data_IF_818552389433
#
_entry.id   IF_818552389433
#
_cell.length_a   1.000
_cell.length_b   1.000
_cell.length_c   1.000
_cell.angle_alpha   90.00
_cell.angle_beta   90.00
_cell.angle_gamma   90.00
#
_symmetry.space_group_name_H-M   'P 1'
#
loop_
_entity.id
_entity.type
_entity.pdbx_description
1 polymer ?
#
# COMPACT_ATOMS: atom_id res chain seq x y z
N UNK A 1 -9.00 24.44 23.85
CA UNK A 1 -9.96 23.40 24.55
C UNK A 1 -11.20 23.83 25.17
N UNK A 2 -10.97 24.18 26.29
CA UNK A 2 -12.39 24.59 27.39
C UNK A 2 -13.28 25.87 26.29
N UNK A 3 -12.50 26.66 25.86
CA UNK A 3 -13.68 27.79 25.06
C UNK A 3 -14.26 26.76 23.86
N UNK A 4 -13.71 26.26 23.70
CA UNK A 4 -14.25 25.12 22.04
C UNK A 4 -15.34 24.24 22.81
N UNK A 5 -15.17 23.75 23.76
CA UNK A 5 -15.74 22.47 24.50
C UNK A 5 -17.16 23.83 24.87
N UNK A 6 -17.18 24.81 25.17
CA UNK A 6 -17.88 25.17 26.00
C UNK A 6 -19.22 25.84 24.46
N UNK A 7 -18.40 26.57 23.89
CA UNK A 7 -18.75 27.09 22.30
C UNK A 7 -19.58 25.75 21.53
N UNK A 8 -19.39 24.55 21.55
CA UNK A 8 -19.82 23.89 21.15
C UNK A 8 -20.85 22.83 21.51
N UNK A 9 -20.87 22.83 23.16
CA UNK A 9 -21.91 22.21 24.12
C UNK A 9 -22.90 23.13 24.72
N UNK A 10 -22.98 24.21 24.36
CA UNK A 10 -23.25 25.62 24.95
C UNK A 10 -23.06 26.02 26.10
N UNK A 11 -22.30 25.27 26.99
CA UNK A 11 -22.33 25.20 28.67
C UNK A 11 -21.00 26.40 28.78
N UNK A 12 -21.32 26.02 30.27
CA UNK A 12 -19.87 27.35 30.78
C UNK A 12 -19.64 26.06 31.96
N UNK A 13 -18.24 25.54 31.17
CA UNK A 13 -17.24 24.72 31.85
C UNK A 13 -16.47 25.66 32.88
N UNK A 14 -16.32 25.10 34.21
CA UNK A 14 -14.97 26.13 34.94
C UNK A 14 -13.67 24.86 34.64
N UNK A 15 -12.99 25.54 34.77
CA UNK A 15 -11.14 24.54 34.86
C UNK A 15 -11.18 24.28 36.03
N UNK A 16 -11.27 23.03 36.59
CA UNK A 16 -11.05 22.47 37.80
C UNK A 16 -9.44 22.19 38.41
N UNK A 17 -8.80 22.29 37.30
CA UNK A 17 -7.11 21.61 37.07
C UNK A 17 -6.50 21.62 35.39
N UNK A 18 -5.28 21.35 35.43
CA UNK A 18 -4.53 21.47 34.15
C UNK A 18 -3.31 21.15 34.32
N UNK A 19 -3.11 19.81 33.37
CA UNK A 19 -2.65 18.70 33.35
C UNK A 19 -1.71 18.81 32.21
N UNK A 20 -0.45 17.77 31.82
CA UNK A 20 -0.10 17.70 30.81
C UNK A 20 -1.08 16.64 30.48
N UNK A 21 -0.90 16.03 28.79
CA UNK A 21 -1.37 14.74 28.30
C UNK A 21 -0.96 13.66 28.51
N UNK A 22 0.86 13.58 29.22
CA UNK A 22 2.02 12.36 29.49
C UNK A 22 1.57 12.31 30.85
N UNK A 23 0.43 12.93 31.83
CA UNK A 23 0.50 12.78 32.83
C UNK A 23 -1.11 11.79 33.31
N UNK A 24 -1.34 11.56 31.84
CA UNK A 24 -2.68 10.40 31.72
C UNK A 24 -2.19 8.69 31.23
N UNK A 25 -0.99 8.78 31.06
CA UNK A 25 -0.50 7.65 30.21
C UNK A 25 -0.42 6.13 30.86
N UNK A 26 -1.16 6.18 31.80
CA UNK A 26 -1.45 4.92 32.56
C UNK A 26 -3.05 4.75 32.54
N UNK A 27 -3.86 5.71 32.28
CA UNK A 27 -5.08 4.83 32.47
C UNK A 27 -5.90 4.49 31.72
N UNK A 28 -6.53 3.56 32.05
CA UNK A 28 -6.90 2.54 31.95
C UNK A 28 -8.55 3.02 31.69
N UNK A 29 -9.39 3.02 30.55
CA UNK A 29 -10.96 3.63 30.47
C UNK A 29 -11.51 2.03 30.07
N UNK A 30 -12.83 1.94 30.81
CA UNK A 30 -13.91 0.93 30.11
C UNK A 30 -14.56 1.03 28.87
N UNK A 31 -14.71 0.45 27.71
CA UNK A 31 -15.13 0.71 26.50
C UNK A 31 -16.61 0.52 26.75
N UNK A 32 -17.32 1.46 26.39
CA UNK A 32 -18.70 1.62 26.75
C UNK A 32 -19.56 0.33 26.80
N UNK A 33 -19.58 -0.19 26.00
CA UNK A 33 -20.40 -1.69 25.46
C UNK A 33 -20.00 -2.49 25.07
N UNK A 34 -18.55 -2.58 25.02
CA UNK A 34 -17.63 -3.87 24.89
C UNK A 34 -16.72 -3.94 26.03
N UNK A 35 -17.12 -5.40 26.44
CA UNK A 35 -15.77 -5.93 27.39
C UNK A 35 -14.46 -5.77 27.10
N UNK A 36 -14.00 -4.96 26.87
CA UNK A 36 -12.26 -4.12 26.57
C UNK A 36 -12.16 -3.16 27.12
N UNK A 37 -10.33 -2.94 27.50
CA UNK A 37 -10.00 -1.60 27.78
C UNK A 37 -9.54 -1.01 27.16
N UNK A 38 -9.66 0.31 26.95
CA UNK A 38 -9.11 1.88 26.14
C UNK A 38 -7.97 2.43 26.78
N UNK A 39 -6.86 2.29 26.52
CA UNK A 39 -5.82 3.21 26.91
C UNK A 39 -5.74 4.32 26.68
N UNK A 40 -5.35 5.40 27.46
CA UNK A 40 -4.87 6.78 27.04
C UNK A 40 -3.48 6.61 26.47
N UNK A 41 -3.29 7.22 25.15
CA UNK A 41 -1.79 7.50 24.27
C UNK A 41 -1.40 8.87 23.89
N UNK A 42 -0.39 8.88 24.39
CA UNK A 42 0.30 10.25 23.87
C UNK A 42 0.03 9.72 21.82
N UNK A 43 -0.28 10.61 21.03
CA UNK A 43 0.08 10.86 19.71
C UNK A 43 -0.15 12.25 19.13
N UNK A 44 1.21 12.22 17.97
CA UNK A 44 1.83 13.52 17.62
C UNK A 44 0.80 14.20 16.92
N UNK A 45 -0.59 13.40 16.30
CA UNK A 45 -1.36 13.90 15.52
C UNK A 45 -2.25 14.54 16.33
N UNK A 46 -2.75 14.31 17.71
CA UNK A 46 -3.58 14.92 18.50
C UNK A 46 -2.58 16.31 18.37
N UNK A 47 -3.86 17.46 18.76
CA UNK A 47 -3.56 18.95 18.72
C UNK A 47 -4.23 19.45 19.84
N UNK A 48 -3.77 20.55 20.97
CA UNK A 48 -4.66 21.11 21.84
C UNK A 48 -5.67 22.37 21.22
N UNK A 49 -5.73 22.19 19.74
CA UNK A 49 -6.35 23.65 19.09
C UNK A 49 -7.59 23.38 19.00
N UNK A 50 -8.34 22.07 18.37
CA UNK A 50 -9.50 21.38 18.34
C UNK A 50 -9.80 20.77 19.06
N UNK A 51 -11.61 20.33 19.66
CA UNK A 51 -12.06 19.27 20.54
C UNK A 51 -11.57 19.13 21.85
N UNK A 52 -11.44 17.99 22.22
CA UNK A 52 -11.42 17.65 23.79
C UNK A 52 -9.86 17.34 23.56
N UNK A 53 -8.88 17.34 22.62
CA UNK A 53 -7.78 16.98 22.99
C UNK A 53 -7.79 14.97 23.19
N UNK A 54 -8.71 14.41 23.16
CA UNK A 54 -9.06 13.17 23.21
C UNK A 54 -9.64 12.64 21.71
N UNK A 55 -9.19 12.01 20.92
CA UNK A 55 -9.26 11.38 19.79
C UNK A 55 -9.54 9.86 20.09
N UNK A 56 -10.67 9.25 19.54
CA UNK A 56 -11.09 8.14 19.53
C UNK A 56 -9.73 6.97 18.33
N UNK A 57 -9.14 6.53 19.07
CA UNK A 57 -8.39 5.26 18.45
C UNK A 57 -8.30 4.08 17.83
N UNK A 58 -8.61 3.78 16.49
CA UNK A 58 -8.91 2.71 16.22
C UNK A 58 -7.81 1.94 15.25
N UNK A 59 -7.06 1.06 15.73
CA UNK A 59 -5.57 0.82 15.03
C UNK A 59 -6.14 0.01 13.95
N UNK A 60 -6.94 -0.59 13.72
CA UNK A 60 -7.59 -1.04 12.42
C UNK A 60 -8.54 -0.74 11.12
N UNK A 61 -8.25 0.45 11.74
CA UNK A 61 -8.91 1.51 10.60
C UNK A 61 -8.34 2.82 9.79
N UNK A 62 -7.35 3.56 10.74
CA UNK A 62 -6.60 4.81 10.72
C UNK A 62 -4.82 4.40 10.52
N UNK A 63 -4.07 5.17 9.82
CA UNK A 63 -2.64 4.85 9.92
C UNK A 63 -2.28 5.45 11.07
N UNK A 64 -2.41 6.76 11.17
CA UNK A 64 -2.15 7.37 12.26
C UNK A 64 -2.37 6.70 13.75
N UNK A 65 -3.43 6.03 13.81
CA UNK A 65 -3.91 4.77 14.83
C UNK A 65 -3.35 3.78 14.76
N UNK A 66 -3.29 2.97 13.63
CA UNK A 66 -2.41 1.89 13.77
C UNK A 66 -1.12 2.11 14.20
N UNK A 67 -0.22 2.83 13.94
CA UNK A 67 1.39 3.61 14.14
C UNK A 67 1.38 4.42 15.51
N UNK A 68 0.18 4.60 16.57
CA UNK A 68 0.75 4.76 17.88
C UNK A 68 0.12 3.50 18.25
N UNK A 69 -0.74 2.92 18.29
CA UNK A 69 -1.03 1.42 19.11
C UNK A 69 0.37 0.35 18.61
N UNK A 70 0.86 0.66 17.58
CA UNK A 70 2.15 -0.36 17.60
C UNK A 70 2.76 -0.13 18.10
N UNK A 71 3.28 1.70 18.25
CA UNK A 71 4.31 1.94 19.03
C UNK A 71 4.26 1.09 20.75
N UNK A 72 3.15 1.26 21.18
CA UNK A 72 2.56 1.08 22.56
C UNK A 72 2.11 -0.78 22.86
N UNK A 73 2.36 -1.24 21.75
CA UNK A 73 2.22 -2.97 22.18
C UNK A 73 0.48 -2.94 21.98
N UNK A 74 -0.28 -2.27 21.17
CA UNK A 74 -1.79 -2.53 21.71
C UNK A 74 -1.87 -3.55 20.07
N UNK A 75 -3.03 -4.65 20.43
CA UNK A 75 -3.27 -5.32 19.73
C UNK A 75 -3.85 -4.76 18.52
N UNK A 76 -4.12 -4.84 16.89
CA UNK A 76 -4.88 -4.47 15.81
C UNK A 76 -6.38 -4.99 16.25
N UNK A 77 -7.06 -4.83 16.95
CA UNK A 77 -8.22 -5.42 17.02
C UNK A 77 -9.35 -5.02 15.87
N UNK A 78 -10.19 -5.98 14.94
CA UNK A 78 -10.64 -5.90 14.09
C UNK A 78 -12.15 -6.20 13.94
N UNK A 79 -12.40 -4.88 14.28
CA UNK A 79 -14.36 -4.85 14.53
C UNK A 79 -14.97 -5.30 12.93
N UNK A 80 -14.40 -4.98 11.38
CA UNK A 80 -15.02 -5.75 10.64
C UNK A 80 -14.36 -6.76 9.84
N UNK A 81 -15.18 -7.71 9.82
CA UNK A 81 -15.21 -9.29 8.46
C UNK A 81 -14.54 -8.74 7.39
N UNK A 82 -14.20 -9.63 6.69
CA UNK A 82 -13.41 -9.42 4.87
C UNK A 82 -14.72 -8.97 4.44
N UNK A 83 -15.74 -9.07 4.52
CA UNK A 83 -16.77 -8.37 4.08
C UNK A 83 -17.03 -6.80 3.94
N UNK A 84 -16.32 -6.17 4.92
CA UNK A 84 -16.56 -4.82 6.12
C UNK A 84 -17.50 -5.14 6.11
N UNK A 85 -18.10 -6.01 6.94
CA UNK A 85 -19.16 -5.69 7.98
C UNK A 85 -18.86 -6.18 9.40
N UNK A 86 -19.81 -5.65 10.53
CA UNK A 86 -19.01 -5.85 12.00
C UNK A 86 -19.21 -7.22 12.69
N UNK A 87 -18.82 -7.73 13.01
CA UNK A 87 -18.54 -9.28 13.76
C UNK A 87 -19.46 -9.34 14.47
N UNK A 88 -19.55 -10.35 15.46
CA UNK A 88 -20.11 -10.95 16.44
C UNK A 88 -19.47 -10.16 17.47
N UNK A 89 -18.75 -9.57 17.89
CA UNK A 89 -18.63 -9.10 19.14
C UNK A 89 -19.42 -7.74 19.05
N UNK A 90 -20.07 -7.10 18.06
CA UNK A 90 -20.86 -5.76 18.45
C UNK A 90 -22.57 -6.66 18.03
N UNK A 91 -22.78 -7.41 19.05
CA UNK A 91 -24.35 -8.11 18.34
C UNK A 91 -25.35 -7.19 18.08
N UNK A 92 -25.64 -5.80 18.41
CA UNK A 92 -26.72 -5.19 17.96
C UNK A 92 -26.76 -4.26 16.50
N UNK A 93 -25.25 -4.59 16.28
CA UNK A 93 -24.77 -4.10 14.77
C UNK A 93 -24.02 -5.20 14.38
N UNK A 94 -24.25 -6.25 14.69
CA UNK A 94 -23.96 -7.61 13.55
C UNK A 94 -24.03 -7.70 12.31
N UNK A 95 -23.08 -8.11 11.32
CA UNK A 95 -23.50 -7.95 9.89
C UNK A 95 -23.73 -6.68 8.98
N UNK A 96 -23.48 -5.74 9.88
CA UNK A 96 -24.08 -4.32 9.08
C UNK A 96 -22.55 -3.46 8.94
N UNK A 97 -22.87 -2.86 7.60
CA UNK A 97 -21.87 -2.30 6.85
C UNK A 97 -21.68 -0.73 8.21
N UNK A 98 -20.19 -0.26 8.42
CA UNK A 98 -20.18 1.18 8.76
C UNK A 98 -21.13 2.08 8.72
N UNK A 99 -21.16 2.47 7.61
CA UNK A 99 -21.83 3.45 7.37
C UNK A 99 -22.87 3.64 7.37
N UNK A 100 -23.89 1.96 8.18
CA UNK A 100 -24.86 2.25 8.33
C UNK A 100 -25.18 1.47 8.98
N UNK A 101 -24.62 1.99 10.23
CA UNK A 101 -24.49 0.84 11.84
C UNK A 101 -24.71 2.67 12.86
N UNK A 102 -24.20 3.80 12.65
CA UNK A 102 -24.34 4.88 13.07
C UNK A 102 -25.39 5.42 13.94
N UNK A 103 -26.33 5.51 13.33
CA UNK A 103 -28.03 5.35 14.29
C UNK A 103 -27.84 4.30 15.58
N UNK A 104 -27.49 3.65 15.38
CA UNK A 104 -27.71 2.36 16.35
C UNK A 104 -26.28 2.88 17.36
N UNK A 105 -25.14 2.89 16.69
CA UNK A 105 -24.24 3.76 17.35
C UNK A 105 -24.55 4.26 18.59
N UNK A 106 -25.09 5.42 17.86
CA UNK A 106 -25.58 6.47 18.68
C UNK A 106 -26.83 6.00 19.82
N UNK A 107 -27.55 5.19 19.34
CA UNK A 107 -28.11 4.75 20.29
C UNK A 107 -28.22 3.81 21.53
N UNK A 108 -27.32 3.11 21.31
CA UNK A 108 -26.42 2.43 22.25
C UNK A 108 -25.69 3.14 23.42
N UNK A 109 -24.90 4.53 22.75
CA UNK A 109 -24.34 5.23 23.47
C UNK A 109 -25.15 5.75 24.54
N UNK A 110 -26.27 6.35 24.29
CA UNK A 110 -27.06 7.12 24.92
C UNK A 110 -27.92 6.20 25.80
N UNK A 111 -28.35 5.01 25.44
CA UNK A 111 -28.69 3.82 26.62
C UNK A 111 -28.29 3.37 27.64
N UNK A 112 -26.63 3.62 27.95
CA UNK A 112 -25.23 3.60 28.92
C UNK A 112 -24.76 4.54 29.33
N UNK A 113 -25.26 5.40 28.74
CA UNK A 113 -25.48 7.02 29.48
C UNK A 113 -23.62 7.67 29.20
N UNK A 114 -23.47 7.21 28.31
CA UNK A 114 -21.84 7.43 27.40
C UNK A 114 -22.03 8.15 26.51
N UNK A 115 -22.88 9.10 26.07
CA UNK A 115 -22.86 10.20 25.01
C UNK A 115 -23.07 11.38 25.90
N UNK A 116 -22.41 12.24 25.43
CA UNK A 116 -22.04 13.95 25.64
C UNK A 116 -22.90 14.09 24.51
N UNK A 117 -22.25 14.78 23.29
CA UNK A 117 -22.85 15.03 22.69
C UNK A 117 -22.81 14.53 21.24
N UNK A 118 -23.96 14.56 20.10
CA UNK A 118 -23.88 14.65 18.94
C UNK A 118 -23.90 15.52 18.09
N UNK A 119 -23.39 15.22 16.90
CA UNK A 119 -23.59 16.82 15.44
C UNK A 119 -22.89 15.92 14.54
N UNK A 120 -24.08 16.62 13.61
CA UNK A 120 -23.67 16.67 11.99
C UNK A 120 -22.44 17.21 11.49
N UNK A 121 -21.98 16.61 11.19
CA UNK A 121 -20.21 17.39 10.31
C UNK A 121 -19.88 17.21 9.28
N UNK A 122 -19.71 18.11 7.89
CA UNK A 122 -19.21 18.44 6.96
C UNK A 122 -17.72 17.71 6.59
N UNK A 123 -17.20 16.66 5.98
CA UNK A 123 -15.74 16.91 6.02
C UNK A 123 -15.00 16.08 4.66
N UNK A 124 -14.19 16.28 3.98
CA UNK A 124 -13.52 16.04 2.84
C UNK A 124 -13.13 14.29 3.23
N UNK A 125 -13.87 13.19 2.81
CA UNK A 125 -13.63 11.94 2.97
C UNK A 125 -13.44 11.26 1.39
N UNK A 126 -12.20 10.67 1.38
CA UNK A 126 -12.12 9.50 0.84
C UNK A 126 -12.50 8.67 -0.02
N UNK A 127 -12.60 8.90 -1.37
CA UNK A 127 -13.96 8.01 -2.31
C UNK A 127 -12.76 7.21 -3.21
N UNK A 128 -13.37 6.05 -3.78
CA UNK A 128 -13.08 5.27 -4.76
C UNK A 128 -12.55 6.48 -6.32
N UNK A 129 -11.59 6.14 -6.83
CA UNK A 129 -11.74 7.03 -7.66
C UNK A 129 -12.94 6.81 -9.18
N UNK A 130 -12.94 5.11 -9.02
CA UNK A 130 -14.10 4.78 -10.32
C UNK A 130 -14.93 4.50 -10.02
N UNK A 131 -15.79 4.22 -8.68
CA UNK A 131 -17.21 3.73 -8.37
C UNK A 131 -17.87 5.06 -7.54
N UNK A 132 -16.66 6.21 -7.47
CA UNK A 132 -16.59 7.19 -6.00
C UNK A 132 -17.81 6.85 -4.64
N UNK A 133 -17.70 6.34 -4.87
CA UNK A 133 -17.91 5.55 -3.22
C UNK A 133 -17.62 5.60 -1.80
N UNK A 134 -17.89 5.67 -1.15
CA UNK A 134 -16.42 6.03 -0.24
C UNK A 134 -15.78 4.63 0.33
N UNK A 135 -14.24 4.89 1.01
CA UNK A 135 -13.51 4.15 0.97
C UNK A 135 -13.66 3.89 3.09
N UNK A 136 -13.47 1.84 3.01
CA UNK A 136 -13.00 1.75 4.29
C UNK A 136 -11.66 1.70 4.67
N UNK A 137 -11.09 2.69 5.37
CA UNK A 137 -9.84 2.11 5.62
C UNK A 137 -9.59 0.65 6.68
N UNK A 138 -8.78 -0.55 6.70
CA UNK A 138 -9.29 -2.06 7.20
C UNK A 138 -7.81 -1.90 7.24
N UNK A 139 -7.01 -2.98 8.14
CA UNK A 139 -6.06 -3.43 8.38
C UNK A 139 -5.87 -5.32 8.17
N UNK A 140 -5.31 -5.14 6.62
CA UNK A 140 -5.47 -6.55 6.48
C UNK A 140 -3.78 -7.26 6.24
N UNK A 141 -3.52 -8.56 6.53
CA UNK A 141 -2.19 -8.91 6.46
C UNK A 141 -1.70 -8.58 4.89
N UNK A 142 -0.64 -8.36 4.91
CA UNK A 142 0.22 -8.28 3.74
C UNK A 142 1.63 -8.83 3.40
N UNK A 143 2.30 -8.90 2.43
CA UNK A 143 3.63 -9.20 2.45
C UNK A 143 3.98 -8.15 1.84
N UNK A 144 5.40 -7.69 2.44
CA UNK A 144 6.16 -6.67 2.42
C UNK A 144 7.62 -6.95 2.23
N UNK A 145 8.32 -6.42 0.89
CA UNK A 145 9.97 -5.94 1.31
C UNK A 145 10.42 -5.11 1.99
N UNK A 146 10.81 -5.60 3.17
CA UNK A 146 11.85 -4.14 3.72
C UNK A 146 12.61 -3.72 3.70
N UNK A 147 12.79 -2.57 3.63
CA UNK A 147 13.40 -1.77 2.40
C UNK A 147 14.84 -1.63 4.26
N UNK A 148 14.87 -1.79 4.82
CA UNK A 148 15.72 -1.49 5.99
C UNK A 148 16.47 -2.56 6.31
N UNK A 149 15.66 -4.04 6.10
CA UNK A 149 16.64 -5.63 6.39
C UNK A 149 17.46 -5.41 5.20
N UNK A 150 18.47 -6.29 5.50
CA UNK A 150 19.82 -6.30 4.99
C UNK A 150 20.41 -5.27 4.24
N UNK A 151 20.40 -3.69 4.69
CA UNK A 151 20.41 -2.83 4.58
C UNK A 151 19.70 -2.24 2.76
N UNK A 152 19.20 -2.81 2.15
CA UNK A 152 18.71 -2.65 1.08
C UNK A 152 18.33 -1.25 0.18
N UNK A 153 17.91 -0.59 1.36
CA UNK A 153 17.64 0.67 0.64
C UNK A 153 19.08 1.72 0.55
N UNK A 154 19.84 1.51 1.92
CA UNK A 154 21.10 1.94 1.60
C UNK A 154 21.91 1.55 0.73
N UNK A 155 22.30 0.32 0.07
CA UNK A 155 22.94 0.26 -0.83
C UNK A 155 22.09 -0.13 -2.41
N UNK A 156 20.70 0.40 -2.66
CA UNK A 156 20.16 0.83 -3.57
C UNK A 156 20.63 2.37 -4.19
N UNK A 157 20.49 3.10 -2.52
CA UNK A 157 21.45 4.51 -2.72
C UNK A 157 22.38 4.58 -3.39
N UNK A 158 23.39 3.41 -2.90
CA UNK A 158 24.77 3.43 -3.34
C UNK A 158 24.95 3.19 -4.95
N UNK A 159 24.38 2.00 -5.31
CA UNK A 159 23.98 1.59 -6.28
C UNK A 159 23.99 2.78 -7.63
N UNK A 160 22.91 4.09 -6.97
CA UNK A 160 22.14 4.41 -8.52
C UNK A 160 23.68 5.66 -8.68
N UNK A 161 24.25 5.50 -7.78
CA UNK A 161 25.56 6.20 -8.14
C UNK A 161 26.81 6.07 -9.36
N UNK A 162 26.19 4.56 -9.26
CA UNK A 162 27.43 4.36 -10.29
C UNK A 162 26.50 3.72 -11.98
N UNK A 163 25.16 4.58 -11.79
CA UNK A 163 24.91 5.03 -12.91
C UNK A 163 24.63 5.99 -13.59
N UNK A 164 25.03 5.63 -15.39
CA UNK A 164 24.51 7.40 -15.89
C UNK A 164 23.52 7.30 -15.97
N UNK A 165 22.87 8.59 -16.11
CA UNK A 165 21.87 9.27 -15.77
C UNK A 165 21.70 10.16 -17.11
N UNK A 166 20.84 10.23 -18.16
CA UNK A 166 20.87 10.80 -19.19
C UNK A 166 18.95 11.06 -18.76
N UNK A 167 18.80 12.81 -18.83
CA UNK A 167 19.47 14.34 -18.57
C UNK A 167 19.83 13.93 -16.77
N UNK A 168 21.06 14.04 -16.95
CA UNK A 168 21.95 14.18 -15.09
C UNK A 168 20.90 14.50 -13.71
N UNK A 169 20.00 15.15 -14.78
CA UNK A 169 18.95 15.20 -13.31
C UNK A 169 18.24 14.16 -12.71
N UNK A 170 18.42 12.78 -13.89
CA UNK A 170 17.86 11.24 -13.45
C UNK A 170 18.15 11.01 -11.71
N UNK A 171 19.40 11.61 -11.81
CA UNK A 171 20.27 11.04 -10.08
C UNK A 171 19.04 11.47 -9.47
N UNK A 172 19.14 12.72 -9.17
CA UNK A 172 18.77 13.42 -8.02
C UNK A 172 17.28 12.86 -8.01
N UNK A 173 16.33 12.73 -8.91
CA UNK A 173 15.29 12.28 -8.82
C UNK A 173 15.29 11.02 -8.14
N UNK A 174 16.10 10.23 -8.38
CA UNK A 174 15.59 8.41 -7.99
C UNK A 174 15.90 8.37 -6.57
N UNK A 175 17.40 9.56 -6.10
CA UNK A 175 17.66 9.57 -4.93
C UNK A 175 16.44 10.20 -4.35
N UNK A 176 15.97 11.02 -4.04
CA UNK A 176 14.74 11.54 -3.88
C UNK A 176 13.49 11.00 -3.39
N UNK A 177 13.20 9.77 -4.18
CA UNK A 177 12.52 8.83 -4.36
C UNK A 177 12.80 7.68 -3.38
N UNK A 178 14.12 7.12 -3.24
CA UNK A 178 14.80 6.35 -2.34
C UNK A 178 14.81 6.93 -1.08
N UNK A 179 14.95 8.00 -0.60
CA UNK A 179 15.47 8.37 0.45
C UNK A 179 15.04 8.00 2.00
N UNK A 180 13.29 7.98 1.96
CA UNK A 180 12.38 7.96 2.78
C UNK A 180 11.48 7.13 2.16
N UNK A 181 11.80 5.73 1.16
CA UNK A 181 11.32 4.77 0.97
C UNK A 181 10.05 4.22 1.79
N UNK A 182 9.30 3.74 2.23
CA UNK A 182 8.57 2.82 2.88
C UNK A 182 8.40 1.57 2.55
N UNK A 183 8.57 0.37 3.42
CA UNK A 183 8.34 -1.15 2.98
C UNK A 183 7.60 -1.12 1.98
N UNK A 184 7.79 -1.80 1.03
CA UNK A 184 6.88 -2.28 -0.28
C UNK A 184 5.63 -3.12 -0.21
N UNK A 185 4.50 -2.83 0.02
CA UNK A 185 4.17 -4.18 0.09
C UNK A 185 3.23 -4.53 -1.43
N UNK A 186 4.19 -5.52 -1.56
CA UNK A 186 3.91 -6.38 -3.07
C UNK A 186 3.13 -7.22 -3.76
N UNK A 187 1.98 -7.60 -2.06
CA UNK A 187 0.51 -8.49 -2.29
C UNK A 187 -0.37 -7.66 -2.68
N UNK A 188 -1.38 -8.44 -3.74
CA UNK A 188 -2.42 -7.82 -4.16
C UNK A 188 -3.56 -8.74 -3.85
N UNK A 189 -4.97 -8.34 -3.65
CA UNK A 189 -6.25 -9.43 -3.28
C UNK A 189 -6.69 -8.40 -5.15
N UNK A 190 -6.10 -9.52 -6.12
CA UNK A 190 -6.65 -9.87 -7.30
C UNK A 190 -6.74 -11.10 -7.40
N UNK A 191 -7.69 -11.37 -8.85
CA UNK A 191 -8.13 -12.36 -9.43
C UNK A 191 -6.83 -12.55 -10.71
N UNK A 192 -6.30 -11.65 -11.24
CA UNK A 192 -5.40 -11.71 -12.40
C UNK A 192 -4.23 -10.83 -11.88
N UNK A 193 -2.89 -11.63 -11.62
CA UNK A 193 -1.77 -11.55 -11.45
C UNK A 193 -0.64 -12.86 -11.28
N UNK A 194 0.23 -12.63 -11.08
CA UNK A 194 1.12 -13.70 -10.77
C UNK A 194 1.21 -14.46 -9.29
N UNK A 195 0.45 -15.48 -9.13
CA UNK A 195 0.24 -15.64 -7.97
C UNK A 195 1.61 -15.32 -6.72
N UNK A 196 1.75 -14.74 -5.40
CA UNK A 196 2.02 -15.56 -4.67
C UNK A 196 2.77 -16.72 -3.92
N UNK A 197 3.53 -17.23 -4.23
CA UNK A 197 3.66 -18.78 -4.21
C UNK A 197 4.33 -19.66 -2.80
N UNK A 198 3.50 -18.97 -1.44
CA UNK A 198 3.93 -19.15 -0.20
C UNK A 198 2.91 -20.49 0.11
N UNK A 199 3.78 -20.93 1.31
CA UNK A 199 2.61 -22.39 1.53
C UNK A 199 2.74 -21.20 3.45
N UNK A 200 2.14 -20.91 4.38
CA UNK A 200 1.71 -20.49 5.39
C UNK A 200 1.22 -21.25 6.49
N UNK A 201 1.81 -21.29 7.45
CA UNK A 201 1.05 -22.16 8.99
C UNK A 201 -0.49 -21.34 9.10
N UNK A 202 -1.46 -22.69 9.17
CA UNK A 202 -2.38 -21.80 8.95
C UNK A 202 -3.32 -20.74 10.97
N UNK A 203 -2.35 -20.72 11.80
CA UNK A 203 -2.36 -20.20 12.96
C UNK A 203 -1.28 -19.21 12.90
N UNK A 204 -0.36 -19.28 12.85
CA UNK A 204 0.95 -18.41 12.76
C UNK A 204 1.48 -17.51 12.37
N UNK A 205 0.87 -17.49 11.04
CA UNK A 205 1.02 -17.01 9.48
C UNK A 205 2.65 -17.10 8.80
N UNK A 206 3.79 -18.45 9.78
CA UNK A 206 4.90 -18.65 9.38
C UNK A 206 5.22 -19.23 7.99
N UNK A 207 6.21 -18.75 7.36
CA UNK A 207 6.40 -19.52 6.25
C UNK A 207 6.79 -20.95 6.52
N UNK A 208 6.30 -22.14 5.51
CA UNK A 208 6.90 -23.33 5.76
C UNK A 208 8.05 -23.07 5.44
N UNK A 209 9.00 -24.23 6.77
CA UNK A 209 10.14 -24.32 7.01
C UNK A 209 11.28 -25.26 5.28
N UNK A 210 10.32 -25.65 4.78
CA UNK A 210 11.00 -26.31 3.77
C UNK A 210 10.66 -25.27 2.47
N UNK A 211 10.17 -24.35 2.19
CA UNK A 211 9.47 -23.08 1.44
C UNK A 211 10.02 -22.98 0.03
N UNK A 212 11.97 -23.25 0.16
CA UNK A 212 12.74 -22.79 -0.73
C UNK A 212 12.48 -24.06 -1.65
N UNK A 213 12.48 -25.33 -1.03
CA UNK A 213 12.28 -26.45 -1.94
C UNK A 213 11.06 -26.49 -2.57
N UNK A 214 9.85 -25.76 -2.14
CA UNK A 214 8.58 -25.69 -2.71
C UNK A 214 8.33 -24.93 -3.67
N UNK A 215 9.54 -23.82 -3.45
CA UNK A 215 9.57 -23.10 -4.66
C UNK A 215 10.00 -23.68 -5.68
N UNK A 216 10.81 -24.93 -5.82
CA UNK A 216 11.00 -24.98 -7.20
C UNK A 216 10.31 -26.09 -7.85
N UNK A 217 9.49 -26.87 -6.54
CA UNK A 217 8.19 -27.54 -7.48
C UNK A 217 7.17 -26.95 -7.86
N UNK A 218 6.91 -26.14 -7.45
CA UNK A 218 5.84 -24.94 -7.81
C UNK A 218 6.11 -24.29 -9.27
N UNK A 219 7.64 -24.10 -9.44
CA UNK A 219 8.22 -23.40 -10.75
C UNK A 219 8.23 -24.67 -11.95
N UNK A 220 8.37 -25.82 -11.30
CA UNK A 220 8.36 -27.12 -12.21
C UNK A 220 6.55 -27.23 -12.71
N UNK A 221 5.97 -27.10 -12.11
CA UNK A 221 4.49 -27.48 -12.17
C UNK A 221 3.40 -25.96 -12.73
N UNK A 222 4.30 -24.93 -12.56
CA UNK A 222 3.67 -23.61 -13.54
C UNK A 222 3.94 -23.88 -14.70
N UNK A 223 5.37 -24.07 -14.75
CA UNK A 223 5.83 -24.34 -15.91
C UNK A 223 5.39 -24.75 -17.10
N UNK A 224 5.04 -26.42 -16.56
CA UNK A 224 4.16 -27.28 -16.95
C UNK A 224 2.59 -27.27 -17.31
N UNK A 225 2.54 -26.97 -16.37
CA UNK A 225 0.43 -26.77 -16.95
C UNK A 225 0.15 -25.09 -16.60
N UNK A 226 1.09 -24.40 -16.78
CA UNK A 226 0.38 -22.74 -16.31
C UNK A 226 0.20 -22.52 -15.18
N UNK A 227 0.08 -21.00 -15.23
CA UNK A 227 -0.08 -20.36 -14.12
C UNK A 227 -1.38 -20.98 -12.68
N UNK A 228 -2.35 -21.09 -13.68
CA UNK A 228 -3.54 -21.51 -13.04
C UNK A 228 -3.51 -22.60 -12.65
N UNK A 229 -2.75 -23.24 -12.42
CA UNK A 229 -2.60 -24.84 -11.82
C UNK A 229 -2.26 -24.57 -10.17
N UNK A 230 -1.54 -23.14 -9.97
CA UNK A 230 -1.66 -22.57 -8.14
C UNK A 230 -2.85 -22.44 -7.64
N UNK A 231 -3.99 -22.37 -8.80
CA UNK A 231 -5.23 -21.92 -7.85
C UNK A 231 -5.82 -23.43 -7.46
N UNK A 232 -5.63 -24.46 -8.41
CA UNK A 232 -6.22 -25.76 -8.32
C UNK A 232 -5.25 -26.67 -7.54
N UNK A 233 -3.94 -26.41 -7.09
CA UNK A 233 -3.23 -27.13 -6.56
C UNK A 233 -3.30 -27.50 -5.04
N UNK A 234 -3.40 -28.52 -4.77
CA UNK A 234 -3.52 -29.27 -3.55
C UNK A 234 -2.11 -29.92 -3.47
N UNK A 235 -2.12 -29.12 -1.61
CA UNK A 235 -0.78 -29.68 -1.01
C UNK A 235 -0.82 -30.72 -0.48
N UNK A 236 -1.59 -31.24 -0.10
CA UNK A 236 -1.10 -32.45 0.14
C UNK A 236 -0.13 -33.79 -0.78
N UNK A 237 -0.27 -33.10 -1.85
CA UNK A 237 0.64 -33.36 -3.07
C UNK A 237 1.90 -33.24 -2.99
N UNK A 238 2.89 -32.19 -2.14
CA UNK A 238 3.78 -31.23 -1.73
C UNK A 238 4.28 -31.65 -0.44
N UNK A 239 3.52 -31.57 0.14
CA UNK A 239 4.11 -31.82 1.90
C UNK A 239 2.75 -32.65 2.86
N UNK A 240 3.64 -33.55 3.73
CA UNK A 240 2.76 -34.01 4.79
C UNK A 240 2.06 -33.56 5.24
N UNK A 241 2.48 -32.68 6.26
CA UNK A 241 1.82 -31.85 7.01
C UNK A 241 0.68 -30.55 6.61
N UNK A 242 -0.15 -30.57 5.40
CA UNK A 242 -0.57 -30.30 4.72
C UNK A 242 -1.58 -29.84 5.40
N UNK A 243 -2.35 -30.30 6.53
CA UNK A 243 -3.43 -30.04 7.32
C UNK A 243 -2.90 -28.89 8.55
N UNK A 244 -1.82 -28.90 8.51
CA UNK A 244 -1.20 -27.22 9.40
C UNK A 244 -1.42 -25.97 8.78
N UNK A 245 -1.18 -26.02 7.32
CA UNK A 245 -1.19 -25.39 6.15
C UNK A 245 -1.94 -24.96 4.98
N UNK A 246 -1.33 -23.71 4.69
CA UNK A 246 -2.62 -23.15 3.47
C UNK A 246 -2.14 -22.69 2.40
N UNK A 247 -1.86 -22.22 0.96
CA UNK A 247 -1.74 -21.60 0.40
C UNK A 247 -1.96 -20.23 0.21
N UNK A 248 -0.85 -18.75 0.50
CA UNK A 248 -1.12 -17.70 -0.26
C UNK A 248 -2.22 -17.55 -1.36
N UNK A 249 -3.60 -16.88 -1.80
CA UNK A 249 -3.83 -16.62 -2.26
C UNK A 249 -4.05 -15.37 -3.34
N UNK A 250 -3.04 -14.24 -2.82
CA UNK A 250 -2.72 -13.05 -2.99
C UNK A 250 -1.72 -13.17 -4.29
N UNK A 251 -1.68 -12.15 -5.37
CA UNK A 251 -1.37 -12.00 -6.30
C UNK A 251 0.03 -10.74 -6.00
N UNK A 252 1.55 -11.13 -6.79
CA UNK A 252 2.37 -9.98 -6.70
C UNK A 252 1.48 -8.87 -7.47
N UNK A 253 1.93 -7.85 -6.56
CA UNK A 253 2.29 -6.15 -7.22
C UNK A 253 2.75 -6.35 -9.16
N UNK A 254 1.97 -5.93 -9.51
CA UNK A 254 2.46 -5.77 -11.21
C UNK A 254 3.86 -4.86 -11.09
N UNK A 255 4.48 -3.84 -10.49
CA UNK A 255 5.38 -3.33 -10.11
C UNK A 255 6.50 -4.70 -9.88
N UNK A 256 6.06 -5.41 -9.20
CA UNK A 256 7.55 -6.38 -8.76
C UNK A 256 7.57 -7.70 -10.17
N UNK A 257 6.33 -7.62 -10.82
CA UNK A 257 6.26 -8.42 -11.91
C UNK A 257 7.51 -8.03 -13.24
N UNK A 258 7.39 -6.54 -13.57
CA UNK A 258 8.30 -5.68 -14.16
C UNK A 258 9.48 -5.86 -13.92
N UNK A 259 10.19 -5.47 -12.11
CA UNK A 259 11.10 -5.11 -11.25
C UNK A 259 11.88 -6.20 -11.61
N UNK A 260 10.97 -7.73 -11.75
CA UNK A 260 12.41 -8.89 -12.12
C UNK A 260 12.65 -9.23 -13.67
N UNK A 261 12.44 -8.24 -14.62
CA UNK A 261 12.80 -8.37 -16.07
C UNK A 261 14.27 -9.31 -16.23
N UNK A 262 14.89 -8.26 -15.34
CA UNK A 262 16.78 -8.44 -15.05
C UNK A 262 16.89 -9.95 -15.43
N UNK A 263 15.87 -10.87 -14.02
CA UNK A 263 15.92 -12.15 -13.99
C UNK A 263 15.49 -12.76 -15.09
N UNK A 264 13.92 -12.29 -15.03
CA UNK A 264 13.09 -13.53 -15.92
C UNK A 264 13.25 -13.23 -17.17
N UNK A 265 13.87 -12.14 -17.93
CA UNK A 265 14.22 -12.09 -19.22
C UNK A 265 15.68 -11.81 -19.88
N UNK A 266 15.96 -10.97 -18.91
CA UNK A 266 17.75 -10.45 -19.38
C UNK A 266 19.08 -11.70 -19.15
N UNK A 267 18.42 -12.11 -18.24
CA UNK A 267 19.60 -13.61 -17.49
C UNK A 267 19.17 -14.64 -18.46
N UNK A 268 17.44 -14.93 -18.59
CA UNK A 268 17.21 -16.11 -19.72
C UNK A 268 17.70 -15.94 -20.96
N UNK A 269 17.93 -14.75 -21.39
CA UNK A 269 17.94 -14.65 -23.27
C UNK A 269 19.16 -14.28 -23.00
N UNK A 270 20.29 -13.67 -22.32
CA UNK A 270 21.63 -13.11 -22.64
C UNK A 270 22.60 -13.95 -21.91
N UNK A 271 22.36 -14.63 -20.85
CA UNK A 271 22.89 -15.31 -19.57
C UNK A 271 22.97 -14.59 -18.61
N UNK A 272 22.92 -15.38 -17.17
CA UNK A 272 22.75 -15.04 -15.80
C UNK A 272 23.95 -13.94 -15.86
N UNK A 273 23.36 -13.30 -15.03
CA UNK A 273 24.15 -11.87 -14.66
C UNK A 273 24.40 -10.66 -15.65
N UNK A 274 23.63 -10.96 -16.56
CA UNK A 274 23.86 -9.67 -17.63
C UNK A 274 23.13 -8.59 -16.91
N UNK A 275 23.82 -6.67 -17.10
CA UNK A 275 23.25 -6.15 -16.93
C UNK A 275 23.29 -5.51 -17.77
N UNK A 276 22.04 -4.36 -18.37
CA UNK A 276 21.65 -3.88 -19.28
C UNK A 276 22.24 -2.81 -19.56
N UNK A 277 22.40 -2.46 -20.83
CA UNK A 277 23.47 -1.40 -21.09
C UNK A 277 22.74 0.19 -21.29
N UNK A 278 21.25 -0.21 -21.70
CA UNK A 278 20.18 1.10 -21.13
C UNK A 278 19.02 0.69 -20.72
N UNK A 279 18.35 1.39 -19.94
CA UNK A 279 16.87 1.46 -20.00
C UNK A 279 16.40 2.93 -20.32
N UNK A 280 15.29 2.57 -20.91
CA UNK A 280 14.76 3.81 -21.32
C UNK A 280 13.22 3.99 -21.65
N UNK A 281 12.68 5.16 -21.25
CA UNK A 281 11.32 5.30 -20.25
C UNK A 281 10.98 6.85 -20.28
N UNK A 282 9.90 7.50 -19.96
CA UNK A 282 9.85 8.28 -19.57
C UNK A 282 9.96 8.65 -17.75
N UNK A 283 9.81 10.11 -17.29
CA UNK A 283 10.12 10.14 -16.51
C UNK A 283 9.14 9.89 -14.70
N UNK A 284 8.09 9.41 -15.17
CA UNK A 284 7.29 8.79 -14.37
C UNK A 284 7.88 7.47 -13.81
N UNK A 285 9.09 6.68 -14.32
CA UNK A 285 9.22 5.31 -14.38
C UNK A 285 10.45 5.13 -13.51
N UNK A 286 10.63 6.60 -12.59
CA UNK A 286 11.53 6.84 -11.68
C UNK A 286 10.72 6.66 -10.41
N UNK A 287 9.70 6.35 -10.49
CA UNK A 287 8.41 5.99 -9.40
C UNK A 287 7.92 4.68 -9.77
N UNK A 288 8.69 4.26 -11.02
CA UNK A 288 7.66 2.78 -11.81
C UNK A 288 9.08 1.85 -11.42
N UNK A 289 9.13 1.46 -12.80
CA UNK A 289 9.94 0.69 -13.56
C UNK A 289 11.65 0.42 -13.15
N UNK A 290 12.16 1.60 -13.71
CA UNK A 290 13.49 2.24 -12.83
C UNK A 290 13.63 1.40 -11.36
N UNK A 291 12.70 2.01 -10.33
CA UNK A 291 13.13 1.78 -8.99
C UNK A 291 12.60 0.67 -8.64
N UNK A 292 11.46 -0.18 -9.37
CA UNK A 292 11.59 -1.44 -9.04
C UNK A 292 12.12 -2.38 -9.41
N UNK A 293 12.66 -2.36 -10.68
CA UNK A 293 14.26 -3.30 -10.85
C UNK A 293 15.04 -2.72 -10.22
N UNK A 294 15.68 -1.95 -9.46
CA UNK A 294 16.76 -1.39 -8.56
C UNK A 294 16.88 -2.32 -7.76
N UNK A 295 15.21 -2.16 -7.04
CA UNK A 295 15.24 -3.39 -6.08
C UNK A 295 15.64 -4.17 -5.99
N UNK A 296 14.78 -4.77 -6.48
CA UNK A 296 14.86 -6.42 -7.33
C UNK A 296 16.05 -6.69 -7.16
N UNK A 297 16.76 -6.27 -8.49
CA UNK A 297 18.17 -6.69 -8.52
C UNK A 297 19.11 -6.10 -7.50
N UNK A 298 19.03 -5.47 -6.66
CA UNK A 298 19.54 -4.93 -5.43
C UNK A 298 19.69 -6.08 -4.35
N UNK A 299 18.08 -6.61 -3.74
CA UNK A 299 17.66 -7.81 -3.18
C UNK A 299 18.61 -9.42 -3.73
N UNK A 300 18.66 -9.47 -5.11
CA UNK A 300 18.80 -10.73 -5.84
C UNK A 300 19.96 -10.52 -5.86
N UNK A 301 20.50 -10.07 -6.38
CA UNK A 301 22.27 -9.43 -6.79
C UNK A 301 23.02 -8.81 -6.02
N UNK A 302 22.80 -8.12 -5.89
CA UNK A 302 23.78 -6.77 -5.16
C UNK A 302 24.20 -5.70 -6.29
N UNK A 303 23.64 -5.37 -7.13
CA UNK A 303 23.83 -4.43 -7.67
C UNK A 303 22.72 -4.11 -8.79
N UNK A 304 22.92 -2.49 -9.42
CA UNK A 304 21.64 -2.14 -10.42
C UNK A 304 21.43 -2.96 -11.37
N UNK A 305 20.46 -2.86 -11.89
CA UNK A 305 20.37 -3.89 -13.62
C UNK A 305 20.94 -3.23 -14.98
N UNK A 306 20.93 -2.05 -14.75
CA UNK A 306 21.23 -1.38 -16.05
C UNK A 306 22.36 -0.36 -15.95
N UNK A 307 23.40 -0.01 -16.77
CA UNK A 307 24.07 0.88 -16.70
C UNK A 307 24.00 1.99 -17.00
N UNK A 308 22.86 2.69 -17.87
CA UNK A 308 22.46 4.02 -17.60
C UNK A 308 20.92 3.77 -17.72
N UNK A 309 20.52 4.51 -17.65
CA UNK A 309 19.13 5.67 -17.89
C UNK A 309 19.03 6.48 -18.81
N UNK A 310 18.21 6.51 -19.83
CA UNK A 310 17.27 7.95 -20.49
C UNK A 310 15.92 7.99 -20.16
N UNK A 311 16.02 9.12 -19.88
CA UNK A 311 14.68 9.56 -19.39
C UNK A 311 14.15 10.65 -20.54
N UNK A 312 13.15 10.48 -21.59
CA UNK A 312 12.28 11.27 -22.19
C UNK A 312 11.28 11.71 -21.43
N UNK A 313 10.77 12.62 -22.01
CA UNK A 313 9.21 13.80 -21.90
C UNK A 313 8.18 13.10 -22.52
N UNK A 314 7.54 13.65 -22.71
CA UNK A 314 6.07 12.90 -22.76
C UNK A 314 5.23 13.93 -24.19
N UNK A 315 4.47 13.08 -24.71
CA UNK A 315 4.04 13.79 -25.91
C UNK A 315 2.76 14.72 -25.13
N UNK A 316 2.51 15.85 -25.67
CA UNK A 316 2.02 16.93 -25.02
C UNK A 316 0.93 17.34 -26.39
N UNK A 317 -0.49 18.04 -25.93
CA UNK A 317 -1.19 18.55 -26.32
C UNK A 317 -1.05 20.02 -26.72
N UNK A 318 -1.48 20.78 -28.35
CA UNK A 318 -1.21 21.87 -28.33
C UNK A 318 -1.01 23.15 -27.15
N UNK A 319 -1.81 22.28 -26.05
CA UNK A 319 -1.53 23.57 -25.00
C UNK A 319 -0.48 23.35 -24.05
N UNK A 320 0.80 22.26 -24.67
CA UNK A 320 1.46 21.51 -23.41
C UNK A 320 1.03 20.70 -22.51
N UNK A 321 -0.05 20.22 -22.58
CA UNK A 321 -0.71 19.75 -21.16
C UNK A 321 -0.47 17.93 -21.87
N UNK A 322 0.26 16.49 -21.29
CA UNK A 322 0.60 15.53 -21.25
C UNK A 322 -0.77 15.24 -21.92
N UNK A 323 -0.29 14.33 -22.96
CA UNK A 323 -1.43 13.50 -23.96
C UNK A 323 -1.70 11.78 -22.85
N UNK A 324 -3.07 12.49 -22.63
CA UNK A 324 -4.00 10.73 -21.55
C UNK A 324 -5.02 10.42 -21.74
N UNK A 325 -5.27 9.17 -21.91
CA UNK A 325 -6.95 8.83 -21.69
C UNK A 325 -7.92 9.35 -21.01
N UNK A 326 -7.72 10.13 -19.76
CA UNK A 326 -8.27 10.36 -18.80
C UNK A 326 -8.65 12.00 -19.01
N UNK A 327 -7.64 12.55 -19.64
CA UNK A 327 -7.89 13.72 -20.32
C UNK A 327 -8.93 14.02 -21.82
N UNK A 328 -8.50 12.87 -22.19
CA UNK A 328 -9.47 12.73 -23.59
C UNK A 328 -8.70 13.93 -24.77
N UNK A 329 -7.00 13.89 -24.33
CA UNK A 329 -6.30 14.70 -25.36
C UNK A 329 -5.32 13.94 -26.32
N UNK A 330 -6.10 12.61 -25.89
CA UNK A 330 -5.26 11.52 -27.27
C UNK A 330 -5.11 11.38 -28.41
N UNK A 331 -3.97 12.27 -29.45
CA UNK A 331 -4.09 12.15 -30.87
C UNK A 331 -3.73 10.36 -31.11
N UNK A 332 -4.78 9.99 -31.79
CA UNK A 332 -4.30 8.42 -32.38
C UNK A 332 -3.53 8.46 -33.31
N UNK A 333 -1.97 8.07 -33.39
CA UNK A 333 -1.21 7.56 -34.27
C UNK A 333 -1.80 7.68 -35.59
N UNK A 334 -3.07 6.50 -36.06
CA UNK A 334 -3.92 6.21 -36.72
C UNK A 334 -4.80 7.56 -37.33
N UNK A 335 -4.86 8.22 -36.78
CA UNK A 335 -5.54 9.34 -37.29
C UNK A 335 -4.54 10.22 -38.38
N UNK A 336 -3.20 10.75 -37.44
CA UNK A 336 -2.28 10.96 -38.60
C UNK A 336 -1.76 10.41 -39.46
N UNK A 337 -1.02 9.45 -39.80
CA UNK A 337 -0.96 8.25 -40.88
C UNK A 337 -2.11 8.36 -42.09
N UNK A 338 -3.74 8.25 -41.65
CA UNK A 338 -4.63 7.96 -42.52
C UNK A 338 -4.94 9.64 -43.25
N UNK A 339 -4.40 10.86 -42.76
CA UNK A 339 -4.82 11.84 -43.52
C UNK A 339 -2.76 12.31 -43.98
N UNK A 340 -2.32 12.25 -43.03
CA UNK A 340 -1.05 12.54 -44.02
C UNK A 340 0.08 11.38 -43.94
N UNK A 341 0.23 10.11 -43.67
CA UNK A 341 0.64 9.48 -44.50
C UNK A 341 1.32 9.17 -43.38
N UNK A 342 2.39 7.84 -43.07
CA UNK A 342 3.19 7.14 -42.07
C UNK A 342 4.55 7.95 -41.92
N UNK A 343 4.65 8.66 -43.34
CA UNK A 343 6.48 9.25 -43.12
C UNK A 343 6.08 10.50 -42.85
N UNK A 344 5.13 11.39 -42.52
CA UNK A 344 5.14 12.87 -41.89
C UNK A 344 4.93 12.27 -40.42
N UNK A 345 4.45 11.33 -39.88
CA UNK A 345 4.45 10.75 -38.43
C UNK A 345 6.41 9.99 -38.19
N UNK A 346 7.01 9.55 -39.10
CA UNK A 346 8.01 9.00 -38.83
C UNK A 346 8.99 10.73 -38.84
N UNK A 347 8.63 11.52 -39.38
CA UNK A 347 9.79 12.89 -39.37
C UNK A 347 9.20 13.57 -38.07
N UNK A 348 7.80 13.86 -37.82
CA UNK A 348 7.60 14.01 -36.66
C UNK A 348 8.67 13.40 -35.44
N UNK A 349 8.79 12.37 -35.30
CA UNK A 349 9.34 12.14 -33.81
C UNK A 349 10.71 11.84 -34.25
N UNK A 350 11.25 11.31 -35.63
CA UNK A 350 13.74 11.89 -36.11
C UNK A 350 13.15 13.81 -35.55
N UNK A 351 12.26 14.49 -35.51
CA UNK A 351 12.40 15.68 -34.83
C UNK A 351 12.33 16.36 -33.67
N UNK A 352 11.31 15.63 -33.17
CA UNK A 352 11.56 15.56 -32.13
C UNK A 352 12.52 16.14 -30.48
N UNK A 353 12.84 16.54 -30.08
CA UNK A 353 13.90 16.84 -29.61
C UNK A 353 12.90 16.19 -27.77
N UNK A 354 13.85 15.47 -26.86
CA UNK A 354 13.28 14.87 -25.57
C UNK A 354 13.86 14.69 -24.49
#
# INVERSE_FOLDING_TARGET
MVASCNQRWNSEMATISVAKGSSFGSIKLEHPFVDRNSYLLEGDHVTTEAGTGCVHTAPAHGLDDFNVCKKNNIEVYKALNARALFTSDFDFIEGLPPLKADEKIIQKLKEVNALISVEDYDHSYPHCWRHKTPLIFTATAQWFISMDKANLLSDAQGAVDTVKWEPSWGLQRINSMLKDRPDWCISRQRNWGVPITLVIHKETGEIHPNQDKLFIKFADLIEKEGISSWNSLDLSTFIDDHDEYIKVTDSLDVWFDSGVTHSAVTDNRFGAGTVADLYLEGSDQHRGWFQSSLLTSMAMNNRAPYKSVLTHGFVVDENGRKQSKSLGNVVSPQKVWDSLGADILRLWVASTDF
#
